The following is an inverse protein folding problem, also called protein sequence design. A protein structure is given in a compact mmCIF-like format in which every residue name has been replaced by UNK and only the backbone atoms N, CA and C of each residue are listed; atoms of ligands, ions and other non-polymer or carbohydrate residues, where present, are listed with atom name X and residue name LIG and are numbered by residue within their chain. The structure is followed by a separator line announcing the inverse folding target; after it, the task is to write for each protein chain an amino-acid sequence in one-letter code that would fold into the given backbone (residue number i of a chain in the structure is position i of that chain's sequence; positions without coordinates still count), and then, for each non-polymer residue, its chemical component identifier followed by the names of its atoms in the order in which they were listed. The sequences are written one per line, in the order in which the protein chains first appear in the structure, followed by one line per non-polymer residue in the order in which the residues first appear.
data_IF_566245633204
#
_entry.id   IF_566245633204
#
_cell.length_a   1.000
_cell.length_b   1.000
_cell.length_c   1.000
_cell.angle_alpha   90.00
_cell.angle_beta   90.00
_cell.angle_gamma   90.00
#
_symmetry.space_group_name_H-M   'P 1'
#
loop_
_entity.id
_entity.type
_entity.pdbx_description
1 polymer ?
#
# COMPACT_ATOMS: atom_id res chain seq x y z
N UNK A 1 -47.11 -32.80 -54.38
CA UNK A 1 -47.42 -32.61 -53.15
C UNK A 1 -46.69 -33.41 -51.81
N UNK A 2 -45.36 -32.95 -51.27
CA UNK A 2 -44.83 -33.59 -50.30
C UNK A 2 -45.40 -32.43 -49.33
N UNK A 3 -45.80 -33.04 -48.33
CA UNK A 3 -46.02 -32.41 -46.75
C UNK A 3 -44.56 -32.23 -46.17
N UNK A 4 -44.27 -31.54 -45.61
CA UNK A 4 -42.77 -31.63 -44.79
C UNK A 4 -43.67 -31.48 -43.66
N UNK A 5 -43.35 -31.86 -42.83
CA UNK A 5 -43.62 -31.93 -41.33
C UNK A 5 -42.57 -31.52 -40.54
N UNK A 6 -42.91 -30.55 -40.04
CA UNK A 6 -42.17 -29.32 -39.14
C UNK A 6 -41.98 -30.29 -37.61
N UNK A 7 -40.58 -30.25 -37.41
CA UNK A 7 -40.11 -30.82 -35.83
C UNK A 7 -39.96 -29.66 -35.61
N UNK A 8 -40.37 -29.59 -34.28
CA UNK A 8 -40.58 -28.33 -33.25
C UNK A 8 -39.38 -28.55 -32.38
N UNK A 9 -38.66 -28.36 -32.44
CA UNK A 9 -37.15 -28.66 -31.81
C UNK A 9 -37.44 -27.51 -30.26
N UNK A 10 -37.21 -28.47 -29.46
CA UNK A 10 -37.65 -27.98 -27.77
C UNK A 10 -36.11 -27.56 -27.87
N UNK A 11 -36.00 -25.93 -27.46
CA UNK A 11 -34.79 -25.69 -26.83
C UNK A 11 -34.73 -25.52 -25.48
N UNK A 12 -34.28 -26.71 -25.63
CA UNK A 12 -33.71 -26.81 -23.87
C UNK A 12 -33.02 -25.15 -23.60
N UNK A 13 -33.95 -24.43 -22.51
CA UNK A 13 -33.11 -23.28 -22.15
C UNK A 13 -31.78 -23.89 -21.37
N UNK A 14 -30.90 -23.65 -21.52
CA UNK A 14 -29.15 -24.15 -20.91
C UNK A 14 -29.73 -23.03 -19.49
N UNK A 15 -29.12 -23.67 -18.30
CA UNK A 15 -29.29 -23.63 -16.91
C UNK A 15 -28.78 -21.87 -16.67
N UNK A 16 -29.31 -20.99 -16.29
CA UNK A 16 -28.56 -19.78 -16.10
C UNK A 16 -27.21 -19.88 -15.64
N UNK A 17 -26.47 -19.25 -15.86
CA UNK A 17 -24.56 -19.43 -15.18
C UNK A 17 -24.86 -19.36 -14.14
N UNK A 18 -24.00 -20.15 -13.32
CA UNK A 18 -24.30 -19.99 -11.62
C UNK A 18 -23.91 -18.28 -11.18
N UNK A 19 -24.27 -18.01 -10.57
CA UNK A 19 -24.17 -16.27 -10.12
C UNK A 19 -23.43 -16.26 -9.30
N UNK A 20 -22.00 -15.41 -9.55
CA UNK A 20 -21.32 -15.58 -8.28
C UNK A 20 -21.31 -14.40 -7.07
N UNK A 21 -22.31 -13.37 -6.97
CA UNK A 21 -22.64 -12.53 -6.01
C UNK A 21 -23.34 -13.64 -4.88
N UNK A 22 -23.47 -12.93 -4.02
CA UNK A 22 -24.04 -13.81 -2.28
C UNK A 22 -24.59 -13.14 -1.75
N UNK A 23 -25.89 -13.67 -0.88
CA UNK A 23 -25.97 -12.65 0.15
C UNK A 23 -25.12 -12.39 1.39
N UNK A 24 -25.06 -11.24 2.05
CA UNK A 24 -24.27 -10.74 2.84
C UNK A 24 -24.23 -12.13 4.29
N UNK A 25 -25.63 -12.82 4.44
CA UNK A 25 -25.63 -13.78 5.51
C UNK A 25 -26.54 -14.87 4.74
N UNK A 26 -26.83 -15.90 4.88
CA UNK A 26 -27.24 -17.31 4.61
C UNK A 26 -28.76 -16.95 5.16
N UNK A 27 -29.06 -16.53 5.96
CA UNK A 27 -30.77 -15.87 5.69
C UNK A 27 -31.03 -15.22 4.94
N UNK A 28 -30.73 -14.32 4.18
CA UNK A 28 -30.77 -13.09 3.09
C UNK A 28 -31.48 -12.21 3.64
N UNK A 29 -30.90 -11.45 4.69
CA UNK A 29 -31.52 -10.44 5.01
C UNK A 29 -31.93 -9.36 3.97
N UNK A 30 -33.29 -8.77 3.84
CA UNK A 30 -33.28 -7.32 3.23
C UNK A 30 -34.22 -6.03 3.59
N UNK A 31 -33.85 -5.06 3.29
CA UNK A 31 -34.91 -4.13 3.88
C UNK A 31 -36.33 -4.50 3.17
N UNK A 32 -37.74 -4.22 4.18
CA UNK A 32 -38.81 -4.51 3.80
C UNK A 32 -39.46 -3.34 3.49
N UNK A 33 -38.81 -2.45 4.05
CA UNK A 33 -39.58 -1.40 3.58
C UNK A 33 -38.66 -0.06 3.54
N UNK A 34 -38.27 1.03 2.67
CA UNK A 34 -37.73 2.33 2.80
C UNK A 34 -37.64 2.82 3.73
N UNK A 35 -35.87 2.67 3.84
CA UNK A 35 -34.85 3.23 5.33
C UNK A 35 -33.57 4.56 4.52
N UNK A 36 -33.87 5.61 5.39
CA UNK A 36 -32.96 6.95 5.66
C UNK A 36 -31.93 6.23 5.95
N UNK A 37 -30.52 6.78 5.00
CA UNK A 37 -29.53 6.65 5.51
C UNK A 37 -28.58 8.34 5.86
N UNK A 38 -28.17 8.99 6.99
CA UNK A 38 -27.40 9.73 7.11
C UNK A 38 -25.96 9.83 7.00
N UNK A 39 -25.70 11.17 6.78
CA UNK A 39 -23.94 11.13 6.86
C UNK A 39 -23.61 12.05 7.85
N UNK A 40 -23.07 11.49 9.14
CA UNK A 40 -22.40 11.48 9.97
C UNK A 40 -21.06 12.29 9.97
N UNK A 41 -19.60 12.25 9.88
CA UNK A 41 -18.60 12.80 9.71
C UNK A 41 -18.35 13.28 8.51
N UNK A 42 -18.08 14.15 7.26
CA UNK A 42 -17.86 13.88 6.38
C UNK A 42 -16.18 14.03 6.26
N UNK A 43 -15.15 13.37 4.86
CA UNK A 43 -14.05 13.54 4.33
C UNK A 43 -13.19 14.79 4.43
N UNK A 44 -12.59 15.01 5.47
CA UNK A 44 -11.67 16.53 4.96
C UNK A 44 -11.29 16.27 3.48
N UNK A 45 -10.62 15.13 2.71
CA UNK A 45 -9.99 15.44 1.29
C UNK A 45 -11.33 15.48 0.71
N UNK A 46 -12.14 15.03 0.53
CA UNK A 46 -13.03 15.46 0.10
C UNK A 46 -13.51 16.74 -0.38
N UNK A 47 -13.54 16.96 0.93
CA UNK A 47 -14.34 18.29 1.43
C UNK A 47 -13.14 19.62 0.76
N UNK A 48 -12.23 19.31 0.44
CA UNK A 48 -10.75 19.72 -0.30
C UNK A 48 -11.09 19.89 -1.73
N UNK A 49 -12.00 19.11 -2.25
CA UNK A 49 -11.76 19.03 -4.12
C UNK A 49 -12.82 19.53 -4.52
N UNK A 50 -12.54 20.51 -5.72
CA UNK A 50 -13.64 21.85 -6.44
C UNK A 50 -14.44 20.77 -6.74
N UNK A 51 -14.82 20.10 -7.30
CA UNK A 51 -15.53 18.68 -8.01
C UNK A 51 -16.45 17.93 -7.47
N UNK A 52 -16.76 17.79 -5.78
CA UNK A 52 -17.64 18.03 -5.30
C UNK A 52 -17.58 17.57 -3.92
N UNK A 53 -18.90 17.27 -2.95
CA UNK A 53 -18.60 17.09 -1.03
C UNK A 53 -18.73 15.88 -0.85
N UNK A 54 -18.63 14.98 0.23
CA UNK A 54 -18.67 13.81 0.65
C UNK A 54 -20.31 13.77 0.31
N UNK A 55 -21.06 14.26 0.66
CA UNK A 55 -22.52 13.84 0.66
C UNK A 55 -22.30 14.03 -1.40
N UNK A 56 -22.25 14.45 -1.77
CA UNK A 56 -22.32 14.42 -3.36
C UNK A 56 -21.75 13.24 -3.47
N UNK A 57 -20.40 12.43 -3.30
CA UNK A 57 -20.38 11.15 -3.37
C UNK A 57 -21.04 10.01 -3.14
N UNK A 58 -21.03 10.28 -1.84
CA UNK A 58 -22.41 9.50 -1.08
C UNK A 58 -23.45 9.05 -2.08
N UNK A 59 -24.25 10.43 -2.24
CA UNK A 59 -25.89 10.30 -3.21
C UNK A 59 -25.20 10.07 -4.98
N UNK A 60 -23.86 9.79 -5.42
CA UNK A 60 -23.65 8.91 -6.79
C UNK A 60 -23.66 7.65 -6.62
N UNK A 61 -23.31 7.27 -5.33
CA UNK A 61 -22.72 5.86 -4.97
C UNK A 61 -24.35 5.03 -4.45
N UNK A 62 -25.23 6.23 -3.79
CA UNK A 62 -27.23 5.84 -3.77
C UNK A 62 -27.11 5.40 -4.74
N UNK A 63 -27.32 6.59 -6.30
CA UNK A 63 -27.79 6.41 -7.39
C UNK A 63 -27.52 5.41 -8.03
N UNK A 64 -26.26 4.70 -7.91
CA UNK A 64 -25.63 3.58 -9.09
C UNK A 64 -26.44 2.43 -8.28
N UNK A 65 -27.31 1.82 -7.05
CA UNK A 65 -27.89 1.09 -6.41
C UNK A 65 -29.39 0.86 -7.07
N UNK A 66 -29.79 2.38 -6.98
CA UNK A 66 -31.33 3.02 -6.88
C UNK A 66 -31.82 2.78 -8.50
N UNK A 67 -30.60 3.47 -9.44
CA UNK A 67 -30.88 3.17 -10.89
C UNK A 67 -31.16 2.05 -11.82
N UNK A 68 -30.43 1.11 -10.94
CA UNK A 68 -30.48 -0.16 -11.69
C UNK A 68 -32.19 -0.76 -11.85
N UNK A 69 -32.46 -0.81 -13.41
CA UNK A 69 -33.70 -0.74 -13.46
C UNK A 69 -34.96 -2.39 -12.81
N UNK A 70 -33.89 -2.94 -12.94
CA UNK A 70 -34.96 -4.21 -12.22
C UNK A 70 -35.04 -4.02 -10.63
N UNK A 71 -34.33 -2.99 -10.56
CA UNK A 71 -34.05 -3.51 -8.41
C UNK A 71 -35.60 -2.06 -8.51
N UNK A 72 -35.85 -2.32 -7.31
CA UNK A 72 -36.56 -0.90 -6.10
C UNK A 72 -35.72 -1.07 -5.34
N UNK A 73 -34.58 -0.68 -5.22
CA UNK A 73 -33.65 -0.12 -3.89
C UNK A 73 -34.38 0.74 -2.86
N UNK A 74 -34.71 0.72 -1.76
CA UNK A 74 -35.63 1.16 -1.44
C UNK A 74 -34.69 2.44 0.08
N UNK A 75 -33.63 3.37 -0.78
CA UNK A 75 -32.67 3.37 0.36
C UNK A 75 -32.84 5.63 0.11
N UNK A 76 -33.09 6.02 0.81
CA UNK A 76 -33.27 7.60 0.60
C UNK A 76 -32.07 8.38 1.73
N UNK A 77 -31.25 9.10 1.26
CA UNK A 77 -30.07 10.29 1.78
C UNK A 77 -30.88 11.39 2.48
N UNK A 78 -30.99 11.56 3.79
CA UNK A 78 -31.58 12.64 4.59
C UNK A 78 -30.28 13.30 4.63
N UNK A 79 -29.30 13.42 4.48
CA UNK A 79 -28.43 14.56 4.53
C UNK A 79 -27.41 14.40 5.59
N UNK A 80 -26.57 15.76 5.40
CA UNK A 80 -25.43 15.60 7.02
C UNK A 80 -26.12 16.08 8.64
N UNK A 81 -26.15 15.12 9.07
CA UNK A 81 -26.58 15.01 10.36
C UNK A 81 -25.59 15.12 12.02
N UNK A 82 -24.36 14.62 11.51
CA UNK A 82 -22.88 14.42 12.21
C UNK A 82 -23.73 13.23 13.48
N UNK A 83 -24.34 12.21 13.07
CA UNK A 83 -24.53 11.06 13.91
C UNK A 83 -23.34 10.13 14.11
N UNK A 84 -23.13 9.11 14.86
CA UNK A 84 -21.94 8.60 14.90
C UNK A 84 -22.46 7.00 14.47
N UNK A 85 -21.78 6.00 13.84
CA UNK A 85 -22.21 4.93 13.50
C UNK A 85 -22.07 4.09 14.99
N UNK A 86 -23.27 3.90 15.46
CA UNK A 86 -23.49 2.80 16.82
C UNK A 86 -24.62 1.85 16.07
N UNK A 87 -23.95 0.65 16.09
CA UNK A 87 -24.70 -0.29 16.33
C UNK A 87 -26.01 -0.61 17.01
N UNK A 88 -27.04 -0.60 16.75
CA UNK A 88 -28.23 -0.95 17.68
C UNK A 88 -29.18 0.52 18.29
N UNK A 89 -28.97 1.64 17.22
CA UNK A 89 -29.18 2.65 18.01
C UNK A 89 -30.15 3.13 16.99
N UNK A 90 -30.75 2.40 15.86
CA UNK A 90 -31.79 2.47 15.17
C UNK A 90 -31.86 3.72 14.00
N UNK A 91 -30.39 4.22 13.84
CA UNK A 91 -29.98 4.73 12.88
C UNK A 91 -29.07 4.02 11.82
N UNK A 92 -28.95 4.09 10.25
CA UNK A 92 -28.16 3.72 9.57
C UNK A 92 -27.23 5.18 9.12
N UNK A 93 -25.97 4.95 9.01
CA UNK A 93 -25.30 6.36 9.38
C UNK A 93 -23.86 5.92 8.24
N UNK A 94 -23.60 6.60 7.60
CA UNK A 94 -22.59 6.72 6.76
C UNK A 94 -21.53 7.75 7.48
N UNK A 95 -20.49 7.51 8.00
CA UNK A 95 -19.01 8.37 8.49
C UNK A 95 -18.12 8.07 8.13
N UNK A 96 -17.15 9.01 7.86
CA UNK A 96 -15.56 9.23 7.54
C UNK A 96 -14.95 9.20 8.91
N UNK A 97 -13.82 8.43 9.06
CA UNK A 97 -12.83 8.74 10.39
C UNK A 97 -11.81 9.28 9.48
N UNK A 98 -11.10 10.69 10.30
CA UNK A 98 -10.77 11.80 10.31
C UNK A 98 -9.06 10.93 11.75
N UNK A 99 -9.57 10.37 12.36
CA UNK A 99 -8.80 9.70 14.00
C UNK A 99 -9.38 9.00 14.39
N UNK A 100 -9.27 7.91 15.01
CA UNK A 100 -9.52 7.07 16.05
C UNK A 100 -10.33 5.94 15.51
N UNK A 101 -9.45 5.51 13.96
CA UNK A 101 -10.17 4.12 13.20
C UNK A 101 -10.34 3.13 14.22
N UNK A 102 -11.75 2.21 14.23
CA UNK A 102 -11.97 1.57 15.61
C UNK A 102 -11.46 0.06 15.14
N UNK A 103 -11.13 -0.08 13.47
CA UNK A 103 -11.16 -1.46 13.02
C UNK A 103 -9.39 -2.47 12.27
N UNK A 104 -9.36 -2.58 11.31
CA UNK A 104 -7.78 -2.91 11.59
C UNK A 104 -6.93 -1.89 10.16
N UNK A 105 -6.21 -1.59 10.72
CA UNK A 105 -5.71 -0.66 9.57
C UNK A 105 -5.98 -0.60 8.24
N UNK A 106 -6.07 -2.33 7.17
CA UNK A 106 -6.12 -2.92 5.98
C UNK A 106 -7.48 -2.80 5.51
N UNK A 107 -8.26 -1.71 6.72
CA UNK A 107 -10.10 -1.87 6.01
C UNK A 107 -10.19 -0.63 5.71
N UNK A 108 -10.49 -0.23 4.04
CA UNK A 108 -10.89 1.05 3.58
C UNK A 108 -12.10 1.14 4.43
N UNK A 109 -13.50 0.05 3.97
CA UNK A 109 -14.68 0.28 4.90
C UNK A 109 -14.67 -0.89 5.53
N UNK A 110 -15.80 -0.82 6.70
CA UNK A 110 -16.58 -1.63 6.82
C UNK A 110 -17.96 -0.93 7.00
N UNK A 111 -19.07 -2.18 6.82
CA UNK A 111 -20.13 -2.00 7.33
C UNK A 111 -20.61 -3.16 8.00
N UNK A 112 -21.73 -2.13 9.14
CA UNK A 112 -21.87 -3.49 10.29
C UNK A 112 -22.97 -2.90 9.88
N UNK A 113 -24.01 -4.22 10.70
CA UNK A 113 -25.34 -4.61 10.63
C UNK A 113 -26.16 -5.02 11.35
N UNK A 114 -27.56 -4.81 11.52
CA UNK A 114 -28.44 -5.83 12.56
C UNK A 114 -29.73 -6.16 11.78
N UNK A 115 -30.15 -7.67 12.39
CA UNK A 115 -31.17 -8.09 11.34
C UNK A 115 -32.16 -8.38 12.26
N UNK A 116 -33.32 -8.55 11.84
CA UNK A 116 -34.59 -9.11 12.68
C UNK A 116 -35.59 -9.72 11.92
N UNK A 117 -36.53 -10.82 12.61
CA UNK A 117 -37.07 -11.47 12.02
C UNK A 117 -38.47 -10.45 11.90
N UNK A 118 -38.67 -10.70 10.33
CA UNK A 118 -39.80 -9.66 9.53
C UNK A 118 -40.94 -10.64 8.84
N UNK A 119 -41.80 -9.84 8.24
CA UNK A 119 -42.84 -10.76 7.14
C UNK A 119 -42.64 -11.85 5.90
N UNK A 120 -41.05 -11.31 6.05
CA UNK A 120 -40.15 -11.57 4.22
C UNK A 120 -39.53 -12.57 4.81
N UNK A 121 -39.86 -12.87 6.21
CA UNK A 121 -38.20 -13.86 6.94
C UNK A 121 -37.38 -13.38 8.17
N UNK A 122 -36.19 -12.86 7.18
CA UNK A 122 -34.94 -11.83 7.70
C UNK A 122 -34.91 -10.58 7.00
N UNK A 123 -34.97 -9.40 7.82
CA UNK A 123 -34.74 -8.26 7.32
C UNK A 123 -33.61 -7.63 8.14
N UNK A 124 -32.86 -6.39 7.04
CA UNK A 124 -32.35 -5.59 7.73
C UNK A 124 -33.10 -4.32 8.83
N UNK A 125 -32.56 -4.05 9.80
CA UNK A 125 -33.52 -2.92 10.38
C UNK A 125 -32.21 -2.21 10.71
N UNK A 126 -31.17 -2.50 10.51
CA UNK A 126 -29.82 -1.18 10.90
C UNK A 126 -28.02 -1.45 9.80
N UNK A 127 -27.95 -0.70 9.44
CA UNK A 127 -26.94 -0.22 8.68
C UNK A 127 -25.68 0.55 9.00
N UNK A 128 -24.55 0.22 9.33
CA UNK A 128 -23.74 1.58 9.61
C UNK A 128 -22.51 1.37 8.95
N UNK A 129 -22.03 2.32 7.81
CA UNK A 129 -21.33 2.00 6.93
C UNK A 129 -19.73 3.43 7.68
N UNK A 130 -18.25 2.29 7.94
CA UNK A 130 -17.83 3.29 8.61
C UNK A 130 -16.72 3.57 7.88
N UNK A 131 -16.01 4.38 7.25
CA UNK A 131 -15.05 4.23 6.35
C UNK A 131 -13.74 5.21 6.87
N UNK A 132 -12.30 4.50 6.44
CA UNK A 132 -11.01 4.96 7.16
C UNK A 132 -10.22 5.68 6.58
N UNK A 133 -10.42 7.15 6.88
CA UNK A 133 -9.57 8.52 6.34
C UNK A 133 -8.45 8.83 7.16
N UNK A 134 -8.33 7.81 8.16
CA UNK A 134 -7.21 7.64 8.83
C UNK A 134 -6.03 7.02 8.05
N UNK A 135 -5.95 5.95 7.39
CA UNK A 135 -5.12 5.50 6.52
C UNK A 135 -5.05 5.33 5.20
N UNK A 136 -6.31 6.34 4.85
CA UNK A 136 -6.67 6.37 2.85
C UNK A 136 -7.34 7.87 2.57
N UNK A 137 -6.31 7.95 1.51
CA UNK A 137 -6.89 9.29 0.96
C UNK A 137 -7.76 9.04 0.08
N UNK A 138 -9.09 10.06 0.05
CA UNK A 138 -10.36 9.82 -0.60
C UNK A 138 -10.07 10.59 -1.62
N UNK A 139 -10.74 10.46 -2.85
CA UNK A 139 -10.69 11.17 -4.23
C UNK A 139 -11.49 10.56 -4.57
N UNK A 140 -12.25 11.77 -5.88
CA UNK A 140 -13.10 11.37 -6.35
C UNK A 140 -12.82 10.84 -8.05
N UNK A 141 -11.73 10.84 -8.24
CA UNK A 141 -10.94 10.08 -9.34
C UNK A 141 -10.88 9.10 -8.98
N UNK A 142 -10.49 7.61 -9.55
CA UNK A 142 -9.94 6.76 -9.47
C UNK A 142 -8.35 6.82 -8.82
N UNK A 143 -8.27 5.23 -8.54
CA UNK A 143 -6.33 5.77 -7.69
C UNK A 143 -6.10 4.13 -7.12
N UNK A 144 -4.90 4.45 -6.75
CA UNK A 144 -4.60 2.94 -6.15
C UNK A 144 -4.36 3.68 -4.67
N UNK A 145 -4.56 2.65 -3.51
CA UNK A 145 -4.09 2.21 -1.89
C UNK A 145 -2.61 3.22 -1.98
N UNK A 146 -2.50 4.38 -1.05
CA UNK A 146 -3.32 4.84 -0.14
C UNK A 146 -4.21 5.72 -0.87
N UNK A 147 -4.68 5.74 -2.11
CA UNK A 147 -5.41 6.97 -2.44
C UNK A 147 -6.76 6.06 -2.98
N UNK A 148 -7.75 6.04 -2.45
CA UNK A 148 -9.09 5.43 -2.79
C UNK A 148 -10.14 6.55 -3.36
N UNK A 149 -11.20 6.06 -4.86
CA UNK A 149 -12.13 6.29 -4.90
C UNK A 149 -13.13 6.79 -3.80
N UNK A 150 -13.88 7.15 -3.56
CA UNK A 150 -14.62 7.38 -2.76
C UNK A 150 -15.90 6.91 -3.08
N UNK A 151 -16.80 7.20 -4.10
CA UNK A 151 -17.80 6.74 -5.16
C UNK A 151 -17.78 5.10 -5.24
N UNK A 152 -16.41 4.85 -5.39
CA UNK A 152 -16.18 2.80 -5.52
C UNK A 152 -16.26 2.07 -4.04
N UNK A 153 -15.55 3.11 -3.09
CA UNK A 153 -15.97 2.20 -1.94
C UNK A 153 -16.66 2.76 -1.48
N UNK A 154 -17.83 3.67 -1.51
CA UNK A 154 -19.52 3.92 -0.75
C UNK A 154 -20.21 2.97 -1.58
N UNK A 155 -20.33 2.83 -2.90
CA UNK A 155 -20.99 1.66 -3.62
C UNK A 155 -21.05 0.38 -3.13
N UNK A 156 -19.72 0.16 -2.44
CA UNK A 156 -19.88 -1.23 -2.11
C UNK A 156 -19.62 -1.60 -1.10
N UNK A 157 -19.56 -1.09 0.03
CA UNK A 157 -20.00 -0.71 1.42
C UNK A 157 -21.64 -0.87 1.45
N UNK A 158 -22.42 0.44 0.30
CA UNK A 158 -23.79 0.02 0.17
C UNK A 158 -24.18 -0.87 -0.07
N UNK A 159 -23.61 -1.90 -0.88
CA UNK A 159 -24.15 -3.28 -1.46
C UNK A 159 -24.40 -3.90 -0.21
N UNK A 160 -23.29 -4.04 0.75
CA UNK A 160 -23.54 -4.53 1.81
C UNK A 160 -24.76 -4.50 2.93
N UNK A 161 -24.55 -2.57 3.14
CA UNK A 161 -25.99 -2.47 3.53
C UNK A 161 -27.42 -2.64 3.09
N UNK A 162 -27.50 -2.96 1.71
CA UNK A 162 -28.41 -3.46 0.99
C UNK A 162 -28.38 -5.05 1.36
N UNK A 163 -27.77 -5.83 1.92
CA UNK A 163 -27.66 -7.44 1.96
C UNK A 163 -26.70 -7.85 1.43
N UNK A 164 -26.19 -7.39 0.22
CA UNK A 164 -25.11 -7.92 -0.57
C UNK A 164 -24.12 -8.75 -0.12
N UNK A 165 -23.50 -9.53 -0.15
CA UNK A 165 -22.09 -9.91 0.13
C UNK A 165 -21.05 -9.95 -1.20
N UNK A 166 -19.82 -10.33 -0.52
CA UNK A 166 -18.76 -10.29 -1.63
C UNK A 166 -19.17 -11.30 -2.83
N UNK A 167 -18.70 -10.50 -4.36
CA UNK A 167 -18.87 -11.05 -4.94
C UNK A 167 -16.90 -11.85 -5.27
N UNK A 168 -17.31 -13.16 -6.00
CA UNK A 168 -15.65 -13.35 -6.72
C UNK A 168 -15.42 -12.84 -7.90
N UNK A 169 -15.99 -12.02 -8.69
CA UNK A 169 -15.95 -11.28 -10.13
C UNK A 169 -15.39 -10.56 -10.18
N UNK A 170 -13.70 -10.36 -10.48
CA UNK A 170 -12.98 -9.56 -10.23
C UNK A 170 -13.52 -7.99 -10.98
N UNK A 171 -14.56 -7.67 -11.44
CA UNK A 171 -15.22 -6.37 -11.68
C UNK A 171 -16.14 -6.11 -11.47
N UNK A 172 -16.86 -6.74 -9.99
CA UNK A 172 -18.11 -6.97 -9.62
C UNK A 172 -17.72 -5.48 -8.62
N UNK A 173 -19.04 -4.75 -8.21
CA UNK A 173 -18.96 -3.83 -7.39
C UNK A 173 -18.39 -4.36 -6.14
N UNK A 174 -19.26 -5.24 -5.75
CA UNK A 174 -18.93 -6.31 -4.56
C UNK A 174 -16.98 -6.77 -4.60
N UNK A 175 -16.87 -6.72 -5.16
CA UNK A 175 -15.47 -7.72 -4.95
C UNK A 175 -14.51 -7.06 -3.74
N UNK A 176 -14.54 -8.10 -2.90
CA UNK A 176 -13.57 -7.66 -1.92
C UNK A 176 -11.95 -7.04 -1.88
N UNK A 177 -11.53 -7.17 -3.41
CA UNK A 177 -10.28 -6.68 -3.53
C UNK A 177 -10.82 -5.13 -4.31
N UNK A 178 -10.41 -3.84 -3.28
CA UNK A 178 -10.02 -2.50 -4.15
C UNK A 178 -9.07 -2.58 -5.04
N UNK A 179 -9.57 -2.64 -6.66
CA UNK A 179 -8.65 -2.21 -7.55
C UNK A 179 -9.31 -1.09 -8.27
N UNK A 180 -8.39 -0.35 -8.17
CA UNK A 180 -8.62 1.28 -9.28
C UNK A 180 -9.58 1.97 -9.24
N UNK A 181 -10.89 1.71 -8.29
CA UNK A 181 -12.10 2.65 -7.92
C UNK A 181 -12.89 1.92 -9.03
N UNK A 182 -13.62 0.87 -8.97
CA UNK A 182 -14.74 0.47 -9.72
C UNK A 182 -15.82 1.58 -9.54
N UNK A 183 -16.66 1.89 -10.63
CA UNK A 183 -17.37 2.73 -10.75
C UNK A 183 -18.59 2.58 -10.96
N UNK A 184 -18.81 1.37 -11.54
CA UNK A 184 -19.68 0.67 -12.41
C UNK A 184 -20.38 -0.37 -11.30
N UNK A 185 -21.81 -0.39 -11.30
CA UNK A 185 -22.48 -1.89 -11.42
C UNK A 185 -22.10 -3.22 -12.22
N UNK A 186 -21.42 -4.20 -12.14
CA UNK A 186 -21.42 -5.22 -12.86
C UNK A 186 -22.51 -6.06 -12.92
N UNK A 187 -22.98 -6.94 -13.96
CA UNK A 187 -23.79 -7.47 -14.59
C UNK A 187 -24.15 -8.72 -13.29
N UNK A 188 -23.20 -8.84 -12.06
CA UNK A 188 -23.38 -10.02 -11.22
C UNK A 188 -24.04 -9.11 -10.16
N UNK A 189 -23.53 -7.81 -10.09
CA UNK A 189 -24.30 -7.17 -8.73
C UNK A 189 -25.67 -6.98 -9.26
N UNK A 190 -25.90 -6.85 -10.49
CA UNK A 190 -27.21 -6.23 -10.86
C UNK A 190 -28.37 -7.48 -10.87
N UNK A 191 -28.15 -8.69 -10.99
CA UNK A 191 -28.28 -9.98 -10.42
C UNK A 191 -28.96 -10.24 -9.02
N UNK A 192 -27.91 -9.79 -8.11
CA UNK A 192 -28.33 -9.87 -6.81
C UNK A 192 -29.03 -8.90 -6.49
N UNK A 193 -28.88 -7.37 -6.68
CA UNK A 193 -29.32 -6.52 -6.44
C UNK A 193 -30.68 -6.41 -6.87
N UNK A 194 -31.15 -7.00 -7.75
CA UNK A 194 -32.51 -7.44 -8.67
C UNK A 194 -33.04 -8.71 -7.93
N UNK A 195 -32.53 -9.82 -7.59
CA UNK A 195 -32.78 -10.91 -6.91
C UNK A 195 -33.67 -10.55 -5.36
N UNK A 196 -32.65 -9.03 -4.66
CA UNK A 196 -33.10 -8.90 -3.08
C UNK A 196 -34.30 -8.14 -2.99
N UNK A 197 -34.24 -7.09 -4.67
CA UNK A 197 -35.18 -5.79 -4.75
C UNK A 197 -35.96 -6.09 -5.92
N UNK A 198 -36.84 -7.10 -6.24
CA UNK A 198 -37.33 -7.59 -7.80
C UNK A 198 -38.30 -6.54 -7.69
N UNK A 199 -38.38 -5.75 -9.32
CA UNK A 199 -39.42 -4.87 -9.51
C UNK A 199 -40.19 -5.81 -10.53
N UNK A 200 -41.19 -5.32 -10.24
CA UNK A 200 -42.06 -6.39 -11.13
C UNK A 200 -42.34 -5.41 -12.53
N UNK A 201 -41.80 -4.43 -13.35
CA UNK A 201 -41.82 -3.92 -14.47
C UNK A 201 -40.44 -3.04 -14.46
N UNK A 202 -39.61 -3.19 -15.27
CA UNK A 202 -38.49 -2.07 -15.30
C UNK A 202 -38.83 -0.86 -15.45
N UNK A 203 -37.77 -0.11 -14.66
CA UNK A 203 -37.56 0.98 -14.69
C UNK A 203 -37.47 1.42 -15.83
N UNK A 204 -38.51 2.66 -16.35
CA UNK A 204 -37.84 3.99 -17.39
C UNK A 204 -36.80 5.11 -17.24
N UNK A 205 -36.07 5.26 -17.46
CA UNK A 205 -35.09 6.20 -17.52
C UNK A 205 -35.58 7.32 -18.15
N UNK A 206 -35.42 8.56 -16.98
CA UNK A 206 -35.37 9.64 -17.88
C UNK A 206 -33.86 11.00 -17.60
N UNK A 207 -33.51 11.22 -18.23
CA UNK A 207 -32.39 12.34 -17.74
C UNK A 207 -30.73 11.74 -17.49
N UNK A 208 -30.76 11.63 -16.53
CA UNK A 208 -29.34 11.32 -16.13
C UNK A 208 -29.72 10.14 -14.88
N UNK A 209 -30.60 9.45 -14.99
CA UNK A 209 -31.52 8.49 -14.30
C UNK A 209 -30.80 7.08 -14.70
N UNK A 210 -29.80 7.00 -14.84
CA UNK A 210 -29.09 5.25 -15.00
C UNK A 210 -27.85 5.44 -14.15
N UNK A 211 -27.35 4.14 -13.67
CA UNK A 211 -26.27 3.91 -13.34
C UNK A 211 -25.02 4.32 -13.59
N UNK A 212 -23.89 4.28 -13.07
CA UNK A 212 -22.59 5.54 -13.75
C UNK A 212 -22.16 4.72 -14.89
N UNK A 213 -21.95 5.10 -16.55
CA UNK A 213 -21.54 4.44 -17.13
C UNK A 213 -22.63 4.07 -18.54
N UNK A 214 -24.02 4.58 -17.66
CA UNK A 214 -24.82 4.70 -18.18
C UNK A 214 -25.39 5.20 -19.14
N UNK A 215 -25.88 5.69 -20.13
CA UNK A 215 -27.43 6.88 -20.25
C UNK A 215 -28.41 6.28 -21.08
N UNK A 216 -29.38 7.40 -20.55
CA UNK A 216 -30.73 6.86 -20.91
C UNK A 216 -30.88 7.36 -22.37
N UNK A 217 -31.09 6.30 -23.03
CA UNK A 217 -31.78 6.05 -24.61
C UNK A 217 -33.30 4.99 -24.49
N UNK A 218 -34.12 5.95 -25.58
CA UNK A 218 -35.46 5.96 -25.83
C UNK A 218 -36.31 4.89 -24.27
N UNK A 219 -35.58 4.95 -22.95
CA UNK A 219 -36.02 4.98 -21.69
C UNK A 219 -35.21 3.60 -21.35
N UNK A 220 -34.51 3.38 -21.84
CA UNK A 220 -33.37 2.81 -21.36
C UNK A 220 -31.95 2.23 -21.43
N UNK A 221 -31.99 2.11 -19.54
CA UNK A 221 -30.44 2.07 -19.62
C UNK A 221 -29.35 1.60 -20.57
N UNK A 222 -28.41 2.26 -21.39
CA UNK A 222 -27.97 1.58 -22.27
C UNK A 222 -26.89 1.71 -22.24
N UNK A 223 -25.27 1.21 -22.09
CA UNK A 223 -24.03 1.55 -22.35
C UNK A 223 -23.98 2.82 -23.37
N UNK A 224 -23.11 3.67 -23.07
CA UNK A 224 -23.39 5.21 -23.24
C UNK A 224 -22.36 4.86 -24.87
N UNK A 225 -23.01 4.97 -25.43
CA UNK A 225 -22.80 4.73 -27.14
C UNK A 225 -22.39 6.05 -27.39
N UNK A 226 -22.53 7.29 -26.63
CA UNK A 226 -21.98 8.50 -27.28
C UNK A 226 -21.96 9.46 -25.86
N UNK A 227 -20.90 9.24 -24.91
CA UNK A 227 -20.90 9.68 -23.92
C UNK A 227 -19.13 10.30 -24.25
N UNK A 228 -19.27 11.80 -24.66
CA UNK A 228 -17.52 12.21 -24.80
C UNK A 228 -17.36 12.06 -23.10
N UNK A 229 -16.05 11.06 -23.21
CA UNK A 229 -15.36 11.20 -22.25
C UNK A 229 -14.38 11.82 -21.92
N UNK A 230 -14.21 12.96 -21.01
CA UNK A 230 -13.11 13.56 -20.99
C UNK A 230 -11.90 13.39 -19.89
N UNK A 231 -12.60 12.24 -19.32
CA UNK A 231 -11.14 11.64 -18.28
C UNK A 231 -10.76 10.26 -18.38
N UNK A 232 -10.24 9.22 -18.15
CA UNK A 232 -10.70 7.86 -17.89
C UNK A 232 -11.39 7.38 -17.05
N UNK A 233 -12.35 8.07 -15.84
CA UNK A 233 -12.97 7.96 -15.20
C UNK A 233 -14.20 7.33 -15.81
N UNK A 234 -14.38 8.27 -16.59
CA UNK A 234 -15.82 8.25 -17.81
C UNK A 234 -15.82 6.77 -18.09
N UNK A 235 -14.93 6.11 -18.26
CA UNK A 235 -15.02 4.86 -18.77
C UNK A 235 -14.79 3.45 -18.30
N UNK A 236 -15.43 2.20 -18.86
CA UNK A 236 -15.47 0.80 -17.88
C UNK A 236 -13.78 0.67 -17.58
N UNK A 237 -13.55 -0.34 -16.37
CA UNK A 237 -12.81 -0.80 -15.76
C UNK A 237 -11.54 -1.15 -16.90
N UNK A 238 -12.26 -1.79 -18.18
CA UNK A 238 -11.27 -2.35 -19.18
C UNK A 238 -11.59 -1.25 -20.25
N UNK A 239 -11.45 0.28 -20.19
CA UNK A 239 -11.43 1.34 -20.89
C UNK A 239 -10.79 2.25 -20.76
N UNK A 240 -10.26 2.95 -21.89
CA UNK A 240 -9.41 4.29 -21.69
C UNK A 240 -10.40 5.14 -22.24
N UNK A 241 -10.49 6.35 -21.99
CA UNK A 241 -10.78 7.80 -22.68
C UNK A 241 -9.70 7.91 -23.73
N UNK A 242 -9.86 8.01 -24.83
CA UNK A 242 -9.11 8.45 -25.55
C UNK A 242 -9.83 10.39 -25.91
N UNK A 243 -8.71 10.94 -25.62
CA UNK A 243 -9.24 11.91 -25.56
C UNK A 243 -9.37 12.87 -27.17
N UNK A 244 -8.62 12.72 -27.49
CA UNK A 244 -8.47 12.91 -29.06
C UNK A 244 -9.78 12.60 -30.12
N UNK A 245 -10.77 11.30 -29.71
CA UNK A 245 -12.18 10.99 -30.30
C UNK A 245 -13.15 11.33 -28.83
N UNK A 246 -13.07 11.78 -27.52
CA UNK A 246 -13.32 11.68 -26.79
C UNK A 246 -14.23 10.28 -26.84
N UNK A 247 -13.30 9.14 -26.54
CA UNK A 247 -14.30 7.78 -26.70
C UNK A 247 -13.61 7.37 -25.61
N UNK A 248 -14.43 6.15 -24.77
CA UNK A 248 -13.66 5.00 -24.22
C UNK A 248 -13.19 3.90 -25.34
N UNK A 249 -12.40 3.41 -25.23
CA UNK A 249 -11.44 2.51 -26.42
C UNK A 249 -11.26 1.61 -25.35
N UNK A 250 -11.65 0.07 -25.72
CA UNK A 250 -11.18 -0.96 -25.72
C UNK A 250 -9.54 -1.44 -25.90
N UNK A 251 -8.76 -0.48 -25.10
CA UNK A 251 -7.48 -0.98 -24.95
C UNK A 251 -7.36 -2.21 -24.18
N UNK A 252 -6.66 -3.44 -25.05
CA UNK A 252 -6.81 -4.53 -23.95
C UNK A 252 -6.15 -4.72 -22.58
N UNK A 253 -6.53 -4.91 -21.88
CA UNK A 253 -6.45 -5.13 -20.44
C UNK A 253 -4.70 -4.88 -19.77
N UNK A 254 -4.06 -4.23 -20.04
CA UNK A 254 -3.05 -3.61 -20.71
C UNK A 254 -2.30 -2.31 -20.18
N UNK A 255 -2.30 -1.71 -19.36
CA UNK A 255 -0.89 -1.49 -18.48
C UNK A 255 -0.25 -2.66 -18.11
N UNK A 256 1.39 -2.76 -17.68
CA UNK A 256 1.33 -4.36 -17.24
C UNK A 256 1.07 -3.59 -15.70
N UNK A 257 0.84 -4.81 -14.76
CA UNK A 257 0.50 -4.99 -13.55
C UNK A 257 1.83 -4.60 -12.02
N UNK A 258 2.02 -3.95 -11.25
CA UNK A 258 3.14 -3.46 -10.63
C UNK A 258 4.53 -5.14 -10.93
N UNK A 259 5.26 -4.41 -11.23
CA UNK A 259 6.70 -5.47 -10.66
C UNK A 259 6.96 -5.82 -12.63
N UNK A 260 6.20 -5.57 -13.67
CA UNK A 260 6.47 -5.84 -15.30
C UNK A 260 7.45 -4.37 -15.83
N UNK A 261 8.20 -4.65 -16.73
CA UNK A 261 8.81 -3.81 -17.29
C UNK A 261 7.87 -2.53 -18.01
N UNK A 262 8.54 -1.63 -18.30
CA UNK A 262 8.01 -0.09 -18.65
C UNK A 262 9.11 0.73 -19.80
N UNK A 263 8.48 1.30 -20.29
CA UNK A 263 9.50 2.29 -20.80
C UNK A 263 8.72 4.11 -20.69
N UNK A 264 8.00 3.72 -20.33
CA UNK A 264 6.68 5.16 -19.84
C UNK A 264 5.41 4.83 -18.81
N UNK A 265 5.20 5.71 -18.34
CA UNK A 265 3.53 5.13 -17.44
C UNK A 265 2.58 5.00 -18.21
N UNK A 266 2.74 5.20 -19.73
CA UNK A 266 1.40 4.89 -20.64
C UNK A 266 1.50 3.17 -20.81
N UNK A 267 2.82 2.75 -20.26
CA UNK A 267 3.19 0.78 -20.35
C UNK A 267 2.36 0.51 -19.14
N UNK A 268 2.32 1.18 -18.14
CA UNK A 268 1.81 0.86 -16.51
C UNK A 268 0.37 1.01 -16.70
N UNK A 269 0.08 0.43 -15.62
CA UNK A 269 -1.43 -0.10 -15.34
C UNK A 269 -1.82 1.55 -14.65
N UNK A 270 -3.19 1.82 -14.65
CA UNK A 270 -3.47 3.25 -14.50
C UNK A 270 -3.66 3.29 -12.83
N UNK A 271 -2.34 5.02 -12.58
CA UNK A 271 -1.91 4.74 -10.96
C UNK A 271 -0.90 4.39 -10.68
N UNK A 272 -0.33 3.76 -11.99
CA UNK A 272 1.25 2.74 -11.55
C UNK A 272 2.33 3.58 -11.93
N UNK A 273 3.28 4.18 -11.29
CA UNK A 273 4.22 4.93 -12.33
C UNK A 273 5.66 4.11 -12.72
N UNK A 274 5.77 4.69 -13.82
CA UNK A 274 6.62 3.95 -14.80
C UNK A 274 8.23 4.70 -14.39
N UNK A 275 8.96 3.47 -13.23
CA UNK A 275 10.04 4.63 -12.56
C UNK A 275 11.04 3.68 -12.26
N UNK A 276 12.40 3.76 -12.35
CA UNK A 276 13.68 2.78 -12.40
C UNK A 276 14.19 2.36 -11.03
N UNK A 277 14.08 0.83 -10.89
CA UNK A 277 14.01 0.46 -9.45
C UNK A 277 14.49 -0.90 -9.38
N UNK A 278 15.74 -0.94 -8.93
CA UNK A 278 17.46 -2.08 -9.38
C UNK A 278 17.55 -2.12 -10.47
N UNK A 279 17.83 -0.63 -10.73
CA UNK A 279 18.76 -0.56 -12.37
C UNK A 279 17.14 -1.34 -13.72
N UNK A 280 16.12 -1.02 -13.17
CA UNK A 280 15.41 -1.31 -14.44
C UNK A 280 14.03 -0.55 -14.43
N UNK A 281 13.61 0.32 -15.51
CA UNK A 281 12.25 0.91 -15.45
C UNK A 281 11.31 -0.45 -15.03
N UNK A 282 10.42 -0.26 -13.92
CA UNK A 282 8.96 -1.28 -14.09
C UNK A 282 8.06 -0.43 -13.70
N UNK A 283 6.73 -0.65 -13.81
CA UNK A 283 5.38 -0.04 -13.47
C UNK A 283 5.37 -0.67 -11.44
N UNK A 284 5.51 0.34 -10.86
CA UNK A 284 5.54 0.00 -9.68
C UNK A 284 5.18 1.17 -9.01
N UNK A 285 3.99 1.34 -7.58
CA UNK A 285 3.71 2.47 -6.65
C UNK A 285 4.78 2.86 -5.43
N UNK A 286 4.62 4.17 -5.25
CA UNK A 286 5.25 4.99 -4.05
C UNK A 286 5.26 4.05 -2.79
N UNK A 287 5.60 4.08 -2.29
CA UNK A 287 5.63 3.21 -0.97
C UNK A 287 6.47 4.48 0.13
N UNK A 288 6.29 4.06 1.79
CA UNK A 288 7.20 4.35 2.98
C UNK A 288 8.17 3.75 2.79
N UNK A 289 9.36 4.41 2.16
CA UNK A 289 10.62 3.92 2.56
C UNK A 289 10.94 3.20 4.38
N UNK A 290 10.22 3.94 5.36
CA UNK A 290 10.45 3.73 6.52
C UNK A 290 9.69 2.38 6.91
N UNK A 291 9.13 1.90 6.22
CA UNK A 291 8.04 0.70 6.33
C UNK A 291 8.40 -0.45 4.95
N UNK A 292 9.21 -1.23 5.13
CA UNK A 292 9.38 -2.04 3.88
C UNK A 292 8.69 -2.96 3.49
N UNK A 293 7.30 -3.04 4.71
CA UNK A 293 6.36 -3.84 4.25
C UNK A 293 5.32 -2.58 3.84
N UNK A 294 5.69 -1.80 3.02
CA UNK A 294 4.47 -0.97 2.97
C UNK A 294 3.40 -0.95 1.55
N UNK A 295 4.35 -1.93 0.60
CA UNK A 295 4.24 -2.26 -0.66
C UNK A 295 2.77 -4.07 -0.54
N UNK A 296 1.86 -4.17 -1.83
CA UNK A 296 1.34 -5.38 -1.95
C UNK A 296 1.88 -6.29 -1.81
N UNK A 297 1.58 -7.50 -1.60
CA UNK A 297 1.88 -8.55 -1.30
C UNK A 297 2.74 -9.51 -2.78
N UNK A 298 4.12 -9.85 -2.19
CA UNK A 298 4.76 -10.35 -3.51
C UNK A 298 5.94 -8.90 -3.82
N UNK A 299 5.94 -8.11 -2.84
CA UNK A 299 6.54 -6.74 -3.04
C UNK A 299 7.22 -6.21 -1.95
N UNK A 300 8.27 -5.60 -1.83
CA UNK A 300 9.03 -4.64 -0.64
C UNK A 300 9.05 -3.25 -0.82
N UNK A 301 9.15 -2.44 -0.34
CA UNK A 301 9.62 -0.95 -0.29
C UNK A 301 11.36 -0.78 -0.87
N UNK A 302 11.16 -0.82 -2.14
CA UNK A 302 12.64 -0.39 -2.74
C UNK A 302 13.03 0.69 -2.29
N UNK A 303 13.85 1.38 -1.39
CA UNK A 303 14.16 3.00 -1.35
C UNK A 303 14.81 3.60 -2.09
N UNK A 304 14.19 4.64 -1.98
CA UNK A 304 15.53 6.28 -2.90
C UNK A 304 16.22 6.27 -2.31
N UNK A 305 17.04 6.43 -3.12
CA UNK A 305 18.64 7.03 -2.36
C UNK A 305 18.56 8.36 -2.89
N UNK A 306 17.47 9.08 -1.93
CA UNK A 306 17.14 10.51 -1.82
C UNK A 306 17.59 11.21 -0.63
N UNK A 307 18.04 12.46 -0.63
CA UNK A 307 17.88 13.23 0.61
C UNK A 307 16.79 13.29 1.47
N UNK A 308 15.54 13.09 0.83
CA UNK A 308 14.12 12.85 1.69
C UNK A 308 14.29 11.42 2.05
N UNK A 309 14.08 11.12 3.57
CA UNK A 309 13.83 10.20 4.06
C UNK A 309 12.19 9.48 3.88
N UNK A 310 12.16 8.30 4.19
CA UNK A 310 10.84 7.40 3.62
C UNK A 310 10.16 7.73 2.60
N UNK A 311 11.31 8.05 1.25
CA UNK A 311 10.18 7.89 -0.09
C UNK A 311 11.27 6.32 -0.48
N UNK A 312 9.98 5.43 -1.37
CA UNK A 312 10.78 4.63 -2.20
C UNK A 312 9.68 4.19 -2.97
N UNK A 313 9.90 2.92 -3.79
CA UNK A 313 9.10 2.31 -5.15
C UNK A 313 9.23 0.59 -4.57
N UNK A 314 7.76 0.11 -4.90
CA UNK A 314 7.66 -1.14 -4.92
C UNK A 314 8.69 -1.79 -5.76
N UNK A 315 9.34 -3.18 -5.18
CA UNK A 315 10.18 -3.94 -5.98
C UNK A 315 9.46 -5.24 -5.66
N UNK A 316 9.52 -6.00 -6.89
CA UNK A 316 8.90 -7.41 -6.63
C UNK A 316 10.44 -8.59 -6.14
N UNK A 317 9.48 -9.38 -5.03
CA UNK A 317 10.77 -9.93 -4.53
C UNK A 317 10.84 -11.06 -5.17
N UNK A 318 12.34 -10.89 -5.10
CA UNK A 318 12.55 -11.81 -5.85
C UNK A 318 13.20 -13.59 -5.94
N UNK A 319 13.40 -13.19 -4.45
CA UNK A 319 14.18 -14.81 -3.63
C UNK A 319 13.61 -14.04 -2.22
N UNK A 320 12.87 -14.48 -1.19
CA UNK A 320 13.01 -14.25 -0.05
C UNK A 320 13.80 -14.57 0.98
N UNK A 321 15.09 -13.46 0.91
CA UNK A 321 15.95 -14.15 2.03
C UNK A 321 15.74 -13.56 3.45
N UNK A 322 15.54 -14.95 3.97
CA UNK A 322 15.55 -14.73 5.72
C UNK A 322 16.78 -14.45 6.51
N UNK A 323 17.55 -13.62 5.69
CA UNK A 323 18.88 -12.76 6.61
C UNK A 323 18.16 -12.06 8.12
N UNK A 324 18.99 -12.69 8.93
CA UNK A 324 18.36 -12.14 9.88
C UNK A 324 19.19 -10.85 10.40
N UNK A 325 19.01 -9.59 10.90
CA UNK A 325 19.79 -8.48 11.59
C UNK A 325 20.84 -8.58 11.56
N UNK A 326 21.79 -8.37 10.82
CA UNK A 326 23.20 -8.07 11.03
C UNK A 326 24.20 -9.17 10.38
N UNK A 327 23.44 -9.78 9.63
CA UNK A 327 23.73 -10.54 8.46
C UNK A 327 23.99 -9.79 7.18
N UNK A 328 25.52 -10.33 6.10
CA UNK A 328 25.74 -9.80 4.84
C UNK A 328 24.48 -9.86 4.18
N UNK A 329 24.40 -8.73 3.32
CA UNK A 329 23.32 -9.06 1.97
C UNK A 329 23.81 -8.14 0.71
N UNK A 330 23.17 -8.11 -0.27
CA UNK A 330 23.17 -7.34 -1.40
C UNK A 330 22.36 -6.94 -1.70
N UNK A 331 21.00 -7.39 -1.54
CA UNK A 331 19.75 -6.43 -1.80
C UNK A 331 18.98 -7.20 -0.89
N UNK A 332 18.04 -5.70 -0.63
CA UNK A 332 17.06 -5.57 0.47
C UNK A 332 15.83 -7.17 0.54
N UNK A 333 16.05 -7.50 -0.32
CA UNK A 333 15.02 -8.58 -0.61
C UNK A 333 15.71 -10.05 -0.04
N UNK A 334 17.47 -10.22 0.53
CA UNK A 334 17.99 -11.27 1.00
C UNK A 334 17.96 -11.26 2.54
N UNK A 335 17.34 -9.97 3.38
CA UNK A 335 17.04 -9.69 4.63
C UNK A 335 15.46 -10.36 4.87
N UNK A 336 15.12 -11.05 6.03
CA UNK A 336 13.74 -10.86 6.53
C UNK A 336 13.16 -9.53 6.99
N UNK A 337 13.84 -8.95 7.22
CA UNK A 337 13.36 -6.70 7.13
C UNK A 337 13.11 -6.18 6.38
N UNK A 338 13.84 -6.91 4.84
CA UNK A 338 13.49 -6.46 3.20
C UNK A 338 14.38 -4.96 3.42
N UNK A 339 15.02 -4.84 4.29
CA UNK A 339 16.27 -3.97 4.01
C UNK A 339 17.90 -4.41 4.53
N UNK A 340 17.97 -3.61 3.30
CA UNK A 340 20.12 -3.93 3.42
C UNK A 340 20.58 -2.02 3.17
N UNK A 341 21.28 -2.54 4.54
CA UNK A 341 21.92 -1.04 3.98
C UNK A 341 23.55 -1.08 4.56
N UNK A 342 24.24 -0.38 3.45
CA UNK A 342 25.51 -0.71 3.76
C UNK A 342 26.09 -2.38 3.90
N UNK A 343 25.66 -3.37 2.56
CA UNK A 343 25.90 -4.65 2.85
C UNK A 343 25.42 -5.46 3.95
N UNK A 344 24.59 -4.83 4.93
CA UNK A 344 24.22 -5.42 6.03
C UNK A 344 22.51 -5.17 6.21
N UNK A 345 21.60 -6.49 6.65
CA UNK A 345 20.44 -6.95 6.80
C UNK A 345 20.15 -5.99 8.32
N UNK A 346 19.41 -4.76 8.12
CA UNK A 346 19.31 -3.93 8.98
C UNK A 346 17.40 -3.11 8.46
N UNK A 347 17.24 -2.43 9.82
CA UNK A 347 16.04 -1.51 9.57
C UNK A 347 15.99 -0.21 9.23
N UNK A 348 15.51 0.64 8.92
CA UNK A 348 15.61 1.74 8.35
C UNK A 348 15.39 3.10 9.63
N UNK A 349 16.03 4.02 9.69
CA UNK A 349 15.48 4.67 10.64
C UNK A 349 15.39 6.12 10.15
N UNK A 350 14.31 7.11 10.98
CA UNK A 350 14.32 8.62 11.09
C UNK A 350 15.28 8.90 11.79
N UNK A 351 16.49 10.17 11.35
CA UNK A 351 16.97 10.66 11.55
C UNK A 351 16.84 12.08 12.26
N UNK A 352 15.45 12.17 12.41
CA UNK A 352 14.60 13.54 13.16
C UNK A 352 14.16 13.03 14.28
N UNK A 353 13.86 11.24 13.86
CA UNK A 353 12.84 10.61 15.47
C UNK A 353 13.40 9.17 15.23
N UNK A 354 14.61 9.21 15.75
CA UNK A 354 15.49 8.01 15.59
C UNK A 354 14.91 6.38 16.82
N UNK A 355 14.58 5.48 16.40
CA UNK A 355 13.68 4.28 15.96
C UNK A 355 14.55 3.53 16.07
N UNK A 356 15.19 2.92 16.96
CA UNK A 356 15.67 1.20 16.22
C UNK A 356 14.96 0.30 17.25
N UNK A 357 15.57 -1.18 16.99
CA UNK A 357 15.13 -1.77 18.05
C UNK A 357 16.10 -2.03 19.29
N UNK A 358 15.70 -2.29 19.92
CA UNK A 358 16.54 -2.56 21.38
C UNK A 358 18.01 -2.97 20.70
N UNK A 359 19.01 -2.16 21.47
CA UNK A 359 20.47 -2.45 21.55
C UNK A 359 20.92 -1.78 20.48
N UNK A 360 20.44 -1.10 19.12
CA UNK A 360 20.82 -0.94 18.20
C UNK A 360 20.51 0.62 18.58
N UNK A 361 21.42 1.64 17.09
CA UNK A 361 21.26 2.87 17.00
C UNK A 361 20.92 3.26 15.40
N UNK A 362 20.50 4.66 15.98
CA UNK A 362 20.63 5.03 14.34
C UNK A 362 21.70 5.28 13.63
N UNK A 363 22.31 5.33 12.56
CA UNK A 363 23.26 5.94 11.46
C UNK A 363 23.36 6.30 10.34
N UNK A 364 23.45 7.60 10.66
CA UNK A 364 23.06 8.28 9.68
C UNK A 364 23.99 8.11 8.47
N UNK A 365 24.71 7.70 8.18
CA UNK A 365 26.05 7.52 7.33
C UNK A 365 25.69 5.62 6.63
N UNK A 366 24.95 5.11 6.92
CA UNK A 366 24.94 3.76 6.21
C UNK A 366 23.59 4.15 5.59
N UNK A 367 22.78 5.25 5.24
CA UNK A 367 21.82 5.12 4.22
C UNK A 367 21.04 6.30 3.92
N UNK A 368 20.88 6.64 2.61
CA UNK A 368 21.50 8.24 2.30
C UNK A 368 19.74 9.04 2.18
N UNK A 369 19.56 9.99 2.89
CA UNK A 369 18.24 10.64 3.68
C UNK A 369 17.60 10.19 4.66
N UNK A 370 17.81 8.76 4.91
CA UNK A 370 17.59 8.53 6.46
C UNK A 370 18.68 8.09 6.97
N UNK A 371 18.61 7.37 7.77
CA UNK A 371 19.48 6.23 8.75
C UNK A 371 19.38 4.58 8.61
N UNK A 372 20.45 3.69 9.00
CA UNK A 372 20.15 2.47 9.36
C UNK A 372 20.63 2.22 10.70
N UNK A 373 19.84 1.04 11.50
CA UNK A 373 20.07 0.58 12.91
C UNK A 373 20.88 -0.22 12.74
N UNK A 374 21.89 0.07 13.55
CA UNK A 374 23.09 -1.09 14.07
C UNK A 374 23.77 -0.50 15.28
N UNK A 375 24.72 -1.55 15.42
CA UNK A 375 25.56 -1.69 16.85
C UNK A 375 26.14 -0.27 17.28
N UNK A 376 26.20 0.13 18.13
CA UNK A 376 26.74 1.27 18.40
C UNK A 376 28.72 1.27 18.01
N UNK A 377 28.86 2.20 17.51
CA UNK A 377 30.34 2.20 17.32
C UNK A 377 31.22 2.26 18.72
N UNK A 378 32.38 1.40 18.71
CA UNK A 378 33.31 1.36 19.51
C UNK A 378 33.90 2.97 19.53
N UNK A 379 34.55 3.21 20.94
CA UNK A 379 35.09 4.62 21.24
C UNK A 379 36.77 4.10 20.11
N UNK A 380 36.89 5.07 19.28
CA UNK A 380 37.99 5.14 18.36
C UNK A 380 37.54 4.64 17.02
N UNK A 381 36.50 4.69 16.82
CA UNK A 381 35.70 4.18 15.45
C UNK A 381 35.28 5.84 14.49
N UNK A 382 34.76 5.75 13.09
CA UNK A 382 34.60 6.92 12.99
C UNK A 382 33.33 7.41 13.39
N UNK A 383 32.91 8.90 13.00
CA UNK A 383 31.38 8.64 13.47
C UNK A 383 30.92 10.09 12.53
N UNK A 384 29.84 10.50 12.15
CA UNK A 384 29.40 11.48 11.58
C UNK A 384 28.34 12.42 12.60
N UNK A 385 27.68 11.63 13.61
CA UNK A 385 27.09 12.10 14.55
C UNK A 385 26.85 11.38 15.94
N UNK A 386 26.55 12.07 16.76
CA UNK A 386 27.36 11.44 18.77
C UNK A 386 26.03 10.54 18.86
N UNK A 387 24.91 9.85 18.33
CA UNK A 387 23.78 9.11 18.33
C UNK A 387 24.62 7.85 17.75
N UNK A 388 25.49 7.78 17.20
CA UNK A 388 26.34 6.58 16.48
C UNK A 388 26.81 5.47 17.43
N UNK A 389 27.56 6.41 18.65
CA UNK A 389 28.49 6.08 19.40
C UNK A 389 28.74 5.51 20.67
N UNK A 390 28.99 4.80 21.31
CA UNK A 390 29.02 3.56 22.43
C UNK A 390 29.47 4.77 23.48
N UNK A 391 29.88 5.88 23.23
CA UNK A 391 30.47 6.92 24.34
C UNK A 391 29.60 7.97 24.37
N UNK A 392 28.65 7.91 23.05
CA UNK A 392 27.60 9.15 22.87
C UNK A 392 28.22 10.34 22.41
N UNK A 393 29.76 10.40 21.94
CA UNK A 393 30.22 11.64 21.76
C UNK A 393 30.95 11.42 20.17
N UNK A 394 30.71 12.27 19.02
CA UNK A 394 31.86 12.04 18.02
C UNK A 394 31.94 12.88 18.36
N UNK A 395 33.31 13.23 18.59
CA UNK A 395 34.11 14.60 18.22
C UNK A 395 34.64 14.83 17.02
N UNK A 396 34.87 15.87 16.19
CA UNK A 396 35.60 16.18 15.22
C UNK A 396 37.23 16.23 15.27
N UNK A 397 37.98 15.27 14.92
CA UNK A 397 39.26 15.32 15.60
C UNK A 397 40.50 14.54 14.62
N UNK A 398 41.15 15.58 14.30
CA UNK A 398 42.06 15.43 12.75
C UNK A 398 41.14 15.10 11.51
N UNK A 399 40.22 16.39 11.17
CA UNK A 399 39.57 16.20 10.06
C UNK A 399 39.17 14.79 9.78
N UNK A 400 38.02 14.82 10.78
CA UNK A 400 36.86 14.10 10.73
C UNK A 400 36.22 12.99 12.03
N UNK A 401 35.43 12.84 12.41
CA UNK A 401 34.59 12.36 13.15
C UNK A 401 35.05 11.40 13.66
N UNK A 402 35.22 11.37 15.34
CA UNK A 402 35.62 9.96 16.20
C UNK A 402 34.96 9.62 17.17
N UNK A 403 34.28 7.89 17.75
CA UNK A 403 33.92 7.98 18.63
C UNK A 403 34.35 8.13 19.54
N UNK A 404 34.16 8.76 20.71
CA UNK A 404 35.18 8.53 22.06
C UNK A 404 33.97 9.10 23.23
N UNK A 405 35.11 9.35 24.50
CA UNK A 405 33.98 9.52 25.73
C UNK A 405 35.06 10.37 26.61
N UNK A 406 34.58 10.80 27.54
CA UNK A 406 35.10 11.31 28.11
C UNK A 406 36.30 10.70 29.23
N UNK A 407 37.33 11.52 29.43
CA UNK A 407 38.17 10.26 30.16
C UNK A 407 38.79 11.45 31.26
N UNK A 408 39.35 10.99 32.52
CA UNK A 408 40.35 11.59 33.51
C UNK A 408 41.61 10.74 33.61
N UNK A 409 41.65 9.72 33.50
CA UNK A 409 42.61 9.48 33.37
C UNK A 409 43.46 8.33 32.00
N UNK A 410 44.42 7.53 31.78
CA UNK A 410 44.78 6.89 30.82
C UNK A 410 43.78 5.58 30.99
N UNK A 411 43.62 5.24 31.77
CA UNK A 411 43.00 3.93 32.19
C UNK A 411 41.78 3.76 31.67
N UNK A 412 41.28 5.01 32.08
CA UNK A 412 39.36 5.18 31.52
C UNK A 412 39.58 4.41 29.49
N UNK A 413 40.30 4.88 29.26
CA UNK A 413 40.10 4.46 28.01
C UNK A 413 40.79 2.79 27.25
N UNK A 414 40.06 2.67 26.40
CA UNK A 414 40.29 1.52 25.49
C UNK A 414 41.84 1.15 25.21
N UNK A 415 42.73 0.25 25.64
CA UNK A 415 44.25 0.11 25.13
C UNK A 415 44.78 0.76 23.63
N UNK A 416 43.88 0.94 22.90
CA UNK A 416 44.13 1.26 21.60
C UNK A 416 44.23 2.95 21.18
N UNK A 417 43.54 3.59 22.78
CA UNK A 417 43.61 4.61 22.92
C UNK A 417 44.02 5.32 23.77
N UNK A 418 44.32 6.79 24.29
CA UNK A 418 44.89 7.79 24.92
C UNK A 418 43.91 8.65 25.48
N UNK A 419 43.69 9.13 26.84
CA UNK A 419 43.31 10.21 27.31
C UNK A 419 44.16 11.86 27.28
N UNK A 420 43.48 12.01 26.04
CA UNK A 420 44.60 13.40 25.43
C UNK A 420 43.47 14.47 25.59
N UNK A 421 43.97 15.88 26.20
CA UNK A 421 43.23 17.32 26.10
C UNK A 421 42.95 17.55 24.54
N UNK A 422 41.81 18.39 24.27
CA UNK A 422 41.54 18.52 23.08
C UNK A 422 40.40 19.74 24.17
N UNK A 423 40.17 21.19 23.12
CA UNK A 423 39.11 22.08 23.37
C UNK A 423 39.07 22.37 24.58
N UNK A 424 39.56 21.70 25.81
CA UNK A 424 39.62 22.58 26.91
C UNK A 424 39.07 21.05 28.26
N UNK A 425 38.76 19.67 27.55
CA UNK A 425 38.43 18.69 28.16
C UNK A 425 39.61 17.64 27.69
N UNK A 426 39.12 16.33 28.16
CA UNK A 426 39.87 15.44 27.91
C UNK A 426 39.12 14.10 27.02
N UNK A 427 39.67 13.55 26.28
CA UNK A 427 39.01 12.47 25.45
C UNK A 427 39.59 11.40 25.18
N UNK A 428 39.17 10.00 25.10
CA UNK A 428 39.83 8.88 24.77
C UNK A 428 39.73 8.56 22.75
N UNK A 429 40.96 9.65 23.00
CA UNK A 429 41.34 9.85 21.06
C UNK A 429 42.62 9.00 20.85
N UNK A 430 42.69 8.59 19.76
CA UNK A 430 44.23 7.60 19.37
C UNK A 430 45.30 8.48 19.20
N UNK A 431 46.60 8.14 19.53
CA UNK A 431 48.08 9.08 20.03
C UNK A 431 48.16 9.30 18.72
N UNK A 432 48.86 10.91 18.79
CA UNK A 432 49.78 10.86 17.51
C UNK A 432 50.24 9.98 17.00
N UNK A 433 50.40 9.81 15.23
CA UNK A 433 51.52 8.82 14.81
C UNK A 433 52.63 9.72 15.04
N UNK A 434 53.47 9.14 15.59
CA UNK A 434 55.15 8.80 16.19
C UNK A 434 55.09 9.30 14.32
N UNK A 435 55.84 10.07 13.56
CA UNK A 435 56.85 10.21 12.63
C UNK A 435 58.07 10.56 13.83
N UNK A 436 59.30 8.73 13.20
CA UNK A 436 59.66 8.49 13.44
C UNK A 436 61.43 9.29 13.81
N UNK A 437 61.49 9.96 14.89
CA UNK A 437 62.70 10.44 15.83
C UNK A 437 62.88 9.60 16.73
N UNK A 438 63.35 8.53 16.69
CA UNK A 438 63.78 7.42 17.33
C UNK A 438 64.86 7.59 18.43
N UNK A 439 64.85 8.15 19.74
CA UNK A 439 65.70 8.01 20.70
C UNK A 439 65.76 6.37 20.70
N UNK A 440 67.50 6.46 20.07
CA UNK A 440 68.01 5.22 20.71
C UNK A 440 68.16 5.24 22.08
N UNK A 441 67.91 4.55 22.37
CA UNK A 441 68.62 3.99 24.18
C UNK A 441 69.59 2.74 23.61
N UNK A 442 70.96 3.34 23.65
CA UNK A 442 71.85 2.45 24.27
C UNK A 442 71.77 1.66 25.31
N UNK A 443 71.72 0.09 25.01
CA UNK A 443 72.48 -0.59 26.03
C UNK A 443 73.30 -1.43 24.75
N UNK A 444 74.43 -2.39 25.33
CA UNK A 444 75.36 -2.97 25.00
C UNK A 444 75.55 -4.32 24.78
N UNK A 445 75.97 -5.41 23.84
CA UNK A 445 76.61 -6.11 23.46
C UNK A 445 75.81 -7.57 23.51
N UNK A 446 75.82 -8.07 22.63
CA UNK A 446 75.11 -9.31 22.26
C UNK A 446 75.56 -10.07 20.63
N UNK A 447 76.34 -11.16 20.60
CA UNK A 447 76.90 -11.51 19.61
C UNK A 447 76.04 -12.10 19.02
N UNK A 448 76.22 -12.12 17.49
CA UNK A 448 75.84 -12.70 16.14
C UNK A 448 76.33 -14.21 16.30
N UNK A 449 74.89 -14.91 15.44
CA UNK A 449 75.34 -16.04 14.49
C UNK A 449 74.64 -15.66 13.45
N UNK A 450 75.41 -16.41 12.01
CA UNK A 450 75.18 -16.60 11.29
C UNK A 450 74.04 -17.19 10.63
N UNK A 451 74.06 -16.75 9.23
CA UNK A 451 73.09 -17.07 8.47
C UNK A 451 72.85 -18.63 7.62
N UNK A 452 71.65 -19.24 7.59
CA UNK A 452 71.54 -20.94 7.15
C UNK A 452 70.01 -20.45 6.54
N UNK A 453 70.31 -20.69 5.20
CA UNK A 453 68.55 -20.74 4.12
C UNK A 453 68.78 -22.86 4.01
N UNK A 454 67.49 -23.05 4.32
CA UNK A 454 67.11 -24.08 3.86
C UNK A 454 65.61 -24.20 2.87
N UNK A 455 65.66 -24.15 1.91
CA UNK A 455 64.43 -24.81 0.80
C UNK A 455 64.20 -26.20 0.54
N UNK A 456 63.44 -26.37 1.12
CA UNK A 456 63.02 -28.00 0.24
C UNK A 456 61.46 -27.67 -0.31
N UNK A 457 61.98 -27.96 -1.35
CA UNK A 457 60.29 -28.51 -2.57
C UNK A 457 59.74 -29.85 -2.01
N UNK A 458 59.06 -29.60 -1.87
CA UNK A 458 58.46 -31.46 -1.87
C UNK A 458 57.39 -31.46 -3.18
N UNK A 459 57.87 -31.97 -4.33
CA UNK A 459 57.00 -32.73 -5.33
C UNK A 459 55.87 -34.59 -4.91
N UNK A 460 54.90 -34.20 -5.18
CA UNK A 460 54.33 -35.43 -4.90
C UNK A 460 53.27 -35.46 -6.60
N UNK A 461 53.80 -36.15 -7.71
CA UNK A 461 52.79 -36.99 -8.62
C UNK A 461 52.59 -37.95 -8.84
N UNK A 462 50.91 -37.72 -8.61
CA UNK A 462 50.17 -39.05 -9.44
C UNK A 462 50.33 -40.52 -9.51
N UNK A 463 49.25 -41.29 -8.77
CA UNK A 463 49.00 -42.06 -10.32
C UNK A 463 46.97 -42.26 -9.82
N UNK A 464 46.37 -42.63 -10.31
CA UNK A 464 45.68 -43.42 -11.43
C UNK A 464 44.73 -44.35 -10.60
N UNK A 465 43.29 -43.90 -11.40
CA UNK A 465 42.86 -45.00 -12.29
C UNK A 465 41.96 -43.77 -13.48
#
# INVERSE_FOLDING_TARGET
MKKLGLVAALLLLAPRVAAAWTYIELTHPRWGTPFEIELGAPSADLEGIAAGTTEAELQKAIDDWRFVPCAEVPIDLVGQSGAAAILGDGKNVVTFYESDWPHDFSFVGMTSYETDSCSAGWCMVEADVELNGVNYVWTDVRGSLPYVNARSILMHELGHALGLGHSSVSGAAMNPRYTRGYLFIADDDVDGICTLYPREEPRICEGDDCPFGLSCVDGECRPATRVPCTTHNDCAYDERCNEESGRCVQEAPGGDAIGHPCSSEADCDEGILCEPVLGRSICTVPCDGLTPRSCPTGFYCERKATAECGTGYCAPVREAGGGALGTPCETSSDCGSLHCADGICTTPCDLDAPICPPGLVCHADMDEGCGACAKPRPLGAPCVDNGQCDGELCLDYRRGGICTAVCESHDDCPAALRCLAEGGARFCLPPPKDDGCGCQSTSPGGAAPVVLSALLLWISRRRRR
#
